data_IF_557935835683
#
_entry.id   IF_557935835683
#
_cell.length_a   1.000
_cell.length_b   1.000
_cell.length_c   1.000
_cell.angle_alpha   90.00
_cell.angle_beta   90.00
_cell.angle_gamma   90.00
#
_symmetry.space_group_name_H-M   'P 1'
#
loop_
_entity.id
_entity.type
_entity.pdbx_description
1 polymer ?
#
# COMPACT_ATOMS: atom_id res chain seq x y z
N UNK A 1 3.37 19.92 3.42
CA UNK A 1 2.59 19.01 3.98
C UNK A 1 1.57 18.03 2.99
N UNK A 2 1.77 18.87 1.48
CA UNK A 2 0.22 18.58 0.71
C UNK A 2 0.57 17.95 -0.04
N UNK A 3 1.99 16.64 -0.56
CA UNK A 3 2.27 16.05 -1.59
C UNK A 3 1.57 14.66 -1.12
N UNK A 4 0.79 14.03 -2.20
CA UNK A 4 -0.03 13.17 -2.58
C UNK A 4 -0.05 12.69 -4.21
N UNK A 5 -0.29 11.42 -4.60
CA UNK A 5 -0.16 10.57 -6.14
C UNK A 5 -1.48 11.85 -6.67
N UNK A 6 -1.94 13.05 -5.73
CA UNK A 6 -2.99 13.11 -6.65
C UNK A 6 -2.06 14.56 -6.73
N UNK A 7 -1.43 15.26 -6.10
CA UNK A 7 -1.06 16.40 -6.28
C UNK A 7 0.52 16.25 -7.53
N UNK A 8 1.13 15.13 -7.27
CA UNK A 8 1.99 14.74 -8.29
C UNK A 8 1.37 14.29 -9.86
N UNK A 9 0.67 13.29 -9.90
CA UNK A 9 -0.42 13.29 -10.82
C UNK A 9 -0.80 14.80 -11.80
N UNK A 10 -1.52 15.80 -10.88
CA UNK A 10 -1.88 16.59 -11.11
C UNK A 10 -0.61 18.20 -12.22
N UNK A 11 0.51 17.86 -11.00
CA UNK A 11 1.82 19.02 -11.28
C UNK A 11 2.50 18.41 -12.75
N UNK A 12 2.77 16.41 -13.16
CA UNK A 12 3.36 16.43 -14.31
C UNK A 12 1.95 16.88 -15.41
N UNK A 13 0.69 16.67 -15.09
CA UNK A 13 -0.07 16.76 -16.27
C UNK A 13 -0.11 18.50 -16.44
N UNK A 14 0.24 19.12 -15.91
CA UNK A 14 0.53 20.36 -15.69
C UNK A 14 1.68 20.82 -16.28
N UNK A 15 2.74 20.57 -16.03
CA UNK A 15 3.86 20.66 -16.60
C UNK A 15 4.81 19.70 -17.40
N UNK A 16 4.02 19.98 -18.33
CA UNK A 16 4.63 18.39 -19.69
C UNK A 16 6.14 18.22 -20.01
N UNK A 17 6.84 20.07 -20.48
CA UNK A 17 8.09 19.70 -20.25
C UNK A 17 9.02 19.31 -19.20
N UNK A 18 8.81 19.33 -18.19
CA UNK A 18 9.67 19.35 -17.16
C UNK A 18 8.91 17.72 -16.62
N UNK A 19 8.15 17.49 -16.88
CA UNK A 19 7.43 16.01 -16.34
C UNK A 19 8.67 14.78 -16.93
N UNK A 20 9.15 15.02 -17.70
CA UNK A 20 10.60 13.88 -18.32
C UNK A 20 11.62 14.24 -17.56
N UNK A 21 11.83 14.85 -17.44
CA UNK A 21 13.39 15.39 -16.90
C UNK A 21 13.04 14.91 -15.03
N UNK A 22 12.34 15.19 -14.53
CA UNK A 22 11.56 15.17 -13.40
C UNK A 22 11.59 13.29 -13.20
N UNK A 23 10.90 12.54 -13.97
CA UNK A 23 10.58 10.81 -14.17
C UNK A 23 11.73 10.38 -14.26
N UNK A 24 12.69 10.94 -15.13
CA UNK A 24 13.74 10.52 -15.51
C UNK A 24 15.31 10.74 -14.07
N UNK A 25 15.01 11.40 -12.60
CA UNK A 25 15.52 11.35 -11.89
C UNK A 25 15.27 10.11 -11.10
N UNK A 26 14.48 9.27 -11.16
CA UNK A 26 14.50 7.75 -10.63
C UNK A 26 15.14 6.72 -11.70
N UNK A 27 16.29 6.25 -11.61
CA UNK A 27 16.48 5.48 -12.66
C UNK A 27 15.50 4.34 -12.52
N UNK A 28 15.02 3.89 -11.78
CA UNK A 28 14.13 2.77 -11.44
C UNK A 28 13.46 2.27 -13.26
N UNK A 29 13.38 1.46 -13.39
CA UNK A 29 11.67 1.21 -14.65
C UNK A 29 11.22 -0.16 -14.81
N UNK A 30 10.27 -0.32 -14.50
CA UNK A 30 9.26 -1.01 -14.30
C UNK A 30 8.48 -1.84 -16.05
N UNK A 31 9.23 -3.35 -15.97
CA UNK A 31 8.34 -3.79 -17.28
C UNK A 31 7.21 -4.73 -16.36
N UNK A 32 6.08 -5.06 -17.54
CA UNK A 32 4.80 -5.60 -17.15
C UNK A 32 5.00 -6.71 -18.46
N UNK A 33 4.40 -7.59 -18.13
CA UNK A 33 3.52 -9.08 -18.78
C UNK A 33 1.93 -8.54 -18.46
N UNK A 34 1.33 -9.38 -20.26
CA UNK A 34 0.37 -9.56 -20.32
C UNK A 34 -0.43 -10.33 -19.62
N UNK A 35 -0.93 -10.54 -18.31
CA UNK A 35 -2.03 -11.55 -17.83
C UNK A 35 -3.33 -11.67 -18.34
N UNK A 36 -3.56 -12.74 -18.83
CA UNK A 36 -5.21 -12.79 -19.31
C UNK A 36 -5.72 -13.70 -18.47
N UNK A 37 -5.28 -14.28 -17.61
CA UNK A 37 -6.11 -14.87 -16.22
C UNK A 37 -5.82 -14.03 -15.18
N UNK A 38 -6.75 -13.52 -15.44
CA UNK A 38 -7.35 -12.03 -13.97
C UNK A 38 -7.97 -12.96 -13.00
N UNK A 39 -8.57 -13.99 -12.80
CA UNK A 39 -9.63 -14.16 -12.44
C UNK A 39 -9.41 -14.29 -10.38
N UNK A 40 -8.38 -14.07 -10.09
CA UNK A 40 -8.24 -14.28 -8.48
C UNK A 40 -7.09 -12.78 -7.98
N UNK A 41 -6.72 -11.72 -9.52
CA UNK A 41 -6.44 -10.43 -9.23
C UNK A 41 -5.17 -10.22 -9.28
N UNK A 42 -4.32 -9.39 -8.79
CA UNK A 42 -2.88 -9.16 -9.15
C UNK A 42 -2.02 -10.17 -8.23
N UNK A 43 -0.74 -10.61 -8.45
CA UNK A 43 -0.05 -11.50 -8.05
C UNK A 43 0.89 -10.59 -6.88
N UNK A 44 1.17 -10.64 -5.28
CA UNK A 44 2.30 -10.14 -4.82
C UNK A 44 3.67 -11.02 -4.80
N UNK A 45 4.78 -10.83 -3.96
CA UNK A 45 6.10 -10.63 -3.87
C UNK A 45 5.55 -12.59 -3.89
N UNK A 46 5.44 -12.96 -3.04
CA UNK A 46 4.61 -14.26 -2.90
C UNK A 46 4.66 -15.25 -4.07
N UNK A 47 4.28 -14.75 -4.73
CA UNK A 47 3.42 -15.10 -6.62
C UNK A 47 1.92 -15.46 -5.88
N UNK A 48 0.95 -15.26 -4.55
CA UNK A 48 -0.36 -15.58 -4.30
C UNK A 48 -1.11 -14.32 -4.96
N UNK A 49 -2.72 -14.47 -4.83
CA UNK A 49 -3.21 -13.09 -5.14
C UNK A 49 -3.61 -12.52 -4.35
N UNK A 50 -3.19 -11.23 -3.98
CA UNK A 50 -3.50 -10.27 -3.41
C UNK A 50 -4.94 -10.04 -2.84
N UNK A 51 -5.64 -9.74 -1.45
CA UNK A 51 -7.11 -9.93 -1.63
C UNK A 51 -6.70 -8.40 -0.97
N UNK A 52 -7.99 -7.63 -1.54
CA UNK A 52 -8.02 -6.57 -0.96
C UNK A 52 -8.45 -6.13 0.58
N UNK A 53 -8.11 -5.23 1.01
CA UNK A 53 -7.76 -5.12 3.04
C UNK A 53 -7.31 -6.23 3.82
N UNK A 54 -6.67 -7.38 2.79
CA UNK A 54 -6.17 -8.07 3.74
C UNK A 54 -4.96 -8.59 3.21
N UNK A 55 -4.04 -7.96 2.33
CA UNK A 55 -2.96 -8.02 1.54
C UNK A 55 -2.08 -7.04 2.05
N UNK A 56 -0.75 -6.74 2.43
CA UNK A 56 0.35 -5.61 2.61
C UNK A 56 1.81 -6.16 2.31
N UNK A 57 1.87 -4.91 1.38
CA UNK A 57 3.48 -4.90 1.40
C UNK A 57 4.42 -4.81 2.57
N UNK A 58 5.30 -5.12 2.57
CA UNK A 58 6.45 -5.07 4.05
C UNK A 58 7.92 -5.60 3.13
N UNK A 59 8.38 -4.87 4.22
CA UNK A 59 9.89 -4.83 4.83
C UNK A 59 10.33 -6.55 5.03
N UNK A 60 10.68 -7.48 3.65
CA UNK A 60 10.90 -8.59 4.16
C UNK A 60 12.11 -8.75 5.00
N UNK A 61 12.72 -7.98 4.87
CA UNK A 61 14.32 -8.68 5.51
C UNK A 61 13.73 -8.60 7.55
N UNK A 62 12.44 -7.53 7.87
CA UNK A 62 12.09 -7.86 8.93
C UNK A 62 11.11 -8.29 9.62
N UNK A 63 10.05 -8.69 8.52
CA UNK A 63 8.41 -9.26 8.55
C UNK A 63 8.87 -10.09 7.66
N UNK A 64 9.38 -11.57 7.52
CA UNK A 64 8.99 -12.72 6.57
C UNK A 64 7.21 -12.57 6.23
N UNK A 65 7.67 -12.52 4.86
CA UNK A 65 6.30 -13.23 3.87
C UNK A 65 5.93 -14.31 4.16
N UNK A 66 4.22 -14.31 4.49
CA UNK A 66 3.24 -15.23 5.04
C UNK A 66 2.96 -15.03 6.32
N UNK A 67 3.57 -13.89 7.14
CA UNK A 67 3.57 -13.61 8.08
C UNK A 67 1.90 -12.58 8.37
N UNK A 68 1.03 -13.33 9.55
CA UNK A 68 0.24 -12.39 9.50
C UNK A 68 -0.01 -11.62 10.87
N UNK A 69 -0.18 -10.02 10.10
CA UNK A 69 -0.49 -9.19 11.10
C UNK A 69 -1.73 -8.15 11.69
N UNK A 70 -1.65 -8.06 12.59
CA UNK A 70 -2.89 -7.45 13.15
C UNK A 70 -2.01 -5.64 12.60
N UNK A 71 -2.78 -4.91 12.12
CA UNK A 71 -2.97 -3.19 11.85
C UNK A 71 -3.53 -2.81 12.67
N UNK A 72 -3.40 -1.61 13.45
CA UNK A 72 -4.30 -0.94 13.94
C UNK A 72 -3.84 0.75 13.40
N UNK A 73 -4.36 1.39 12.83
CA UNK A 73 -4.43 2.74 12.13
C UNK A 73 -5.46 3.36 11.91
N UNK A 74 -5.22 4.20 11.55
CA UNK A 74 -6.58 5.40 10.46
C UNK A 74 -7.08 5.51 9.58
N UNK A 75 -7.89 5.55 8.52
CA UNK A 75 -7.96 5.97 7.14
C UNK A 75 -7.80 7.17 6.77
N UNK A 76 -7.22 7.59 5.72
CA UNK A 76 -7.52 9.13 5.36
C UNK A 76 -9.30 9.49 5.60
N UNK A 77 -8.95 10.69 5.16
CA UNK A 77 -10.56 11.31 5.55
C UNK A 77 -10.57 11.10 3.81
N UNK A 78 -11.97 10.08 3.09
CA UNK A 78 -12.11 10.44 2.04
C UNK A 78 -13.82 10.75 1.94
N UNK A 79 -14.46 11.62 1.01
CA UNK A 79 -15.65 11.87 0.86
C UNK A 79 -16.44 12.33 1.64
N UNK A 80 -15.38 13.36 2.57
CA UNK A 80 -16.08 13.41 4.33
C UNK A 80 -16.53 12.76 5.10
N UNK A 81 -15.87 11.10 4.92
CA UNK A 81 -16.14 10.03 6.04
C UNK A 81 -15.91 10.41 7.74
N UNK A 82 -15.34 11.74 7.56
CA UNK A 82 -14.73 12.22 8.70
C UNK A 82 -16.28 12.42 10.02
N UNK A 83 -16.02 11.38 11.34
CA UNK A 83 -16.74 11.60 12.07
C UNK A 83 -16.28 11.98 13.23
N UNK A 84 -17.16 12.95 14.05
CA UNK A 84 -16.73 14.07 15.21
C UNK A 84 -15.24 14.50 15.04
N UNK A 85 -14.96 15.17 13.64
CA UNK A 85 -13.59 15.14 13.70
C UNK A 85 -12.44 14.30 13.31
N UNK A 86 -12.76 13.41 13.42
CA UNK A 86 -11.37 12.02 13.56
C UNK A 86 -11.22 11.36 12.46
N UNK A 87 -10.49 10.78 12.39
CA UNK A 87 -10.16 9.55 11.13
C UNK A 87 -10.92 8.48 11.24
N UNK A 88 -11.42 7.80 10.47
CA UNK A 88 -12.01 6.23 10.53
C UNK A 88 -11.59 4.99 11.25
N UNK A 89 -11.57 5.20 12.65
CA UNK A 89 -10.61 3.72 12.36
C UNK A 89 -10.64 2.76 11.79
N UNK A 90 -8.96 2.09 11.78
CA UNK A 90 -8.92 0.99 10.66
C UNK A 90 -8.34 -0.07 11.28
N UNK A 91 -8.36 -1.16 11.47
CA UNK A 91 -8.20 -2.28 12.23
C UNK A 91 -8.67 -3.55 11.68
N UNK A 92 -7.35 -4.20 11.31
CA UNK A 92 -7.10 -5.53 10.15
C UNK A 92 -6.37 -6.04 10.74
N UNK A 93 -6.82 -8.03 10.64
CA UNK A 93 -5.91 -8.74 9.89
C UNK A 93 -5.70 -8.69 8.88
N UNK A 94 -4.26 -8.45 8.09
CA UNK A 94 -3.42 -8.93 7.34
C UNK A 94 -2.44 -9.72 6.79
N UNK A 95 -1.76 -10.18 6.07
CA UNK A 95 -0.76 -10.92 5.37
C UNK A 95 0.21 -10.15 4.79
N UNK A 96 1.35 -10.16 5.38
CA UNK A 96 2.46 -10.01 4.55
C UNK A 96 3.15 -10.71 3.12
N UNK A 97 2.57 -10.21 1.69
CA UNK A 97 2.01 -11.03 0.31
C UNK A 97 2.94 -10.41 -0.27
N UNK A 98 3.48 -8.84 -0.04
CA UNK A 98 4.27 -8.45 -1.00
C UNK A 98 5.19 -7.76 -0.30
N UNK A 99 6.25 -6.75 -1.49
CA UNK A 99 7.08 -6.16 -0.78
C UNK A 99 7.21 -4.51 -2.12
N UNK A 100 7.92 -3.86 -1.41
CA UNK A 100 8.48 -2.56 -2.38
C UNK A 100 9.85 -2.04 -2.15
N UNK A 101 10.50 -1.50 -3.32
CA UNK A 101 11.19 -0.80 -2.89
C UNK A 101 11.31 0.56 -2.12
N UNK A 102 10.42 1.05 -1.90
CA UNK A 102 10.00 2.19 -0.96
C UNK A 102 9.42 1.80 0.36
N UNK A 103 9.34 0.45 0.65
CA UNK A 103 8.59 -0.28 1.74
C UNK A 103 9.73 -0.91 2.50
N UNK A 104 10.44 0.13 3.72
CA UNK A 104 11.68 -0.25 4.21
C UNK A 104 11.15 -0.31 5.74
N UNK A 105 11.74 -1.15 6.86
CA UNK A 105 11.83 -0.22 7.98
C UNK A 105 10.92 -1.60 8.98
N UNK A 106 11.32 -1.79 10.16
CA UNK A 106 9.79 -2.55 10.94
C UNK A 106 8.84 -2.04 11.41
N UNK A 107 8.46 -0.78 10.93
CA UNK A 107 6.82 -0.22 11.59
C UNK A 107 6.20 0.64 10.15
N UNK A 108 6.49 -0.32 8.92
CA UNK A 108 6.07 0.08 7.53
C UNK A 108 5.05 -0.91 6.73
N UNK A 109 4.27 -0.39 6.35
CA UNK A 109 3.61 -1.47 5.95
C UNK A 109 2.24 -0.71 4.95
N UNK A 110 2.43 -1.11 3.29
CA UNK A 110 1.42 -1.01 2.42
C UNK A 110 0.17 -1.61 2.09
N UNK A 111 -0.75 -1.04 2.68
CA UNK A 111 -2.32 -1.93 2.22
C UNK A 111 -2.54 -2.22 0.87
N UNK A 112 -2.58 -3.12 0.58
CA UNK A 112 -3.60 -3.26 -0.88
C UNK A 112 -4.87 -3.24 -0.30
N UNK A 113 -5.84 -2.16 -1.25
CA UNK A 113 -6.66 -1.58 -1.05
C UNK A 113 -7.70 -2.06 -1.98
N UNK A 114 -7.60 -2.83 -3.21
CA UNK A 114 -8.12 -3.39 -3.92
C UNK A 114 -7.97 -2.36 -5.27
N UNK A 115 -9.00 -2.50 -6.24
CA UNK A 115 -9.56 -1.53 -7.34
C UNK A 115 -10.94 -0.42 -7.62
N UNK A 116 -10.46 -0.11 -8.07
CA UNK A 116 -11.49 1.09 -8.25
C UNK A 116 -11.07 2.05 -7.53
N UNK A 117 -12.17 3.28 -7.78
CA UNK A 117 -12.38 4.44 -7.52
C UNK A 117 -11.65 4.66 -5.70
N UNK A 118 -12.44 3.89 -4.97
CA UNK A 118 -12.58 4.02 -3.21
C UNK A 118 -11.01 3.37 -3.04
N UNK A 119 -10.65 2.35 -3.79
CA UNK A 119 -9.16 1.87 -3.19
C UNK A 119 -8.26 2.85 -3.73
N UNK A 120 -7.82 3.49 -4.97
CA UNK A 120 -7.23 4.39 -5.58
C UNK A 120 -7.34 5.36 -4.28
N UNK A 121 -8.42 6.06 -3.87
CA UNK A 121 -8.69 7.17 -3.20
C UNK A 121 -7.66 6.99 -1.92
N UNK A 122 -8.08 6.08 -1.06
CA UNK A 122 -7.56 5.72 0.26
C UNK A 122 -5.82 5.33 -0.15
N UNK A 123 -5.98 4.50 -0.76
CA UNK A 123 -4.15 4.21 -1.28
C UNK A 123 -3.32 6.00 -1.65
N UNK A 124 -3.70 6.60 -2.42
CA UNK A 124 -3.12 7.68 -2.88
C UNK A 124 -3.29 8.95 -1.62
N UNK A 125 -4.05 8.96 -0.58
CA UNK A 125 -3.92 9.51 0.59
C UNK A 125 -3.65 9.03 1.61
N UNK A 126 -3.05 7.41 1.61
CA UNK A 126 -2.75 6.71 3.01
C UNK A 126 -1.42 7.24 3.42
N UNK A 127 -1.37 8.37 4.24
CA UNK A 127 -0.27 8.45 5.10
C UNK A 127 -0.25 8.53 6.44
N UNK A 128 -1.06 7.54 7.21
CA UNK A 128 -1.18 7.24 8.38
C UNK A 128 -0.70 6.61 9.37
N UNK A 129 -0.29 7.36 10.78
CA UNK A 129 0.28 6.62 11.60
C UNK A 129 -0.41 5.69 12.26
N UNK A 130 0.44 4.45 12.20
CA UNK A 130 -0.01 3.12 13.03
C UNK A 130 0.94 2.19 13.69
N UNK A 131 -0.15 0.84 14.37
CA UNK A 131 0.63 -0.10 14.79
C UNK A 131 0.80 -1.24 14.30
N UNK A 132 2.01 -2.18 14.26
CA UNK A 132 1.86 -3.43 13.54
C UNK A 132 2.23 -4.50 14.73
N UNK A 133 1.45 -5.38 14.54
CA UNK A 133 1.88 -6.29 15.51
C UNK A 133 1.51 -8.13 14.43
N UNK A 134 3.46 -8.08 14.46
CA UNK A 134 3.81 -9.84 14.02
C UNK A 134 2.62 -11.09 14.78
N UNK A 135 1.99 -11.62 14.06
CA UNK A 135 1.47 -13.06 15.28
C UNK A 135 2.35 -14.18 14.80
N UNK A 136 3.04 -14.30 15.45
CA UNK A 136 3.88 -15.82 15.24
C UNK A 136 3.53 -16.89 16.02
N UNK A 137 3.60 -17.86 14.92
CA UNK A 137 3.20 -18.94 15.28
C UNK A 137 3.40 -19.46 17.07
N UNK A 138 3.15 -19.75 18.29
CA UNK A 138 3.48 -19.62 19.38
C UNK A 138 4.43 -21.40 19.15
N UNK A 139 5.68 -21.33 19.33
CA UNK A 139 6.56 -22.69 19.35
C UNK A 139 6.12 -23.71 19.97
N UNK A 140 5.89 -24.75 19.72
CA UNK A 140 5.66 -26.50 20.00
C UNK A 140 6.11 -26.51 21.62
N UNK A 141 5.72 -26.69 22.64
CA UNK A 141 6.17 -26.46 23.98
C UNK A 141 7.04 -28.18 23.79
#
# INVERSE_FOLDING_TARGET
>A
DEVSLFTIREWLVQHPQQAIDLLNLNPSYVFFHINDNNEHGPRGSLNVPLTAERSAAVDRTVIPLGTPIWLSTSLPAIDGSISDGKSPLYQRLLFAQDTGGAINGPVRADVFFGNGNRAERLAGLMKQPGRLFALLPKAKP
#
